data_IF_714327777129
#
_entry.id   IF_714327777129
#
_cell.length_a   1.000
_cell.length_b   1.000
_cell.length_c   1.000
_cell.angle_alpha   90.00
_cell.angle_beta   90.00
_cell.angle_gamma   90.00
#
_symmetry.space_group_name_H-M   'P 1'
#
loop_
_entity.id
_entity.type
_entity.pdbx_description
1 polymer ?
#
# COMPACT_ATOMS: atom_id res chain seq x y z
N UNK A 1 7.23 8.61 -16.05
CA UNK A 1 6.88 6.91 -15.81
C UNK A 1 5.74 7.32 -15.24
N UNK A 2 4.51 6.75 -15.34
CA UNK A 2 3.28 6.64 -13.96
C UNK A 2 3.59 5.19 -13.46
N UNK A 3 4.05 5.74 -11.95
CA UNK A 3 5.02 4.75 -10.75
C UNK A 3 3.66 4.25 -9.92
N UNK A 4 2.57 4.39 -10.63
CA UNK A 4 1.10 3.74 -10.07
C UNK A 4 0.67 2.33 -10.08
N UNK A 5 0.83 1.79 -8.73
CA UNK A 5 0.64 0.11 -8.70
C UNK A 5 -0.55 0.09 -8.96
N UNK A 6 -1.07 -1.43 -9.23
CA UNK A 6 -2.51 -1.77 -9.77
C UNK A 6 -3.38 -1.71 -8.12
N UNK A 7 -4.37 -0.84 -8.06
CA UNK A 7 -5.29 -1.08 -7.02
C UNK A 7 -6.46 -1.90 -7.37
N UNK A 8 -7.41 -2.40 -6.59
CA UNK A 8 -8.40 -3.21 -6.43
C UNK A 8 -8.92 -2.62 -4.73
N UNK A 9 -10.52 -2.74 -5.36
CA UNK A 9 -10.79 -3.12 -4.31
C UNK A 9 -12.07 -4.45 -4.37
N UNK A 10 -11.84 -5.02 -3.31
CA UNK A 10 -12.95 -6.18 -3.29
C UNK A 10 -14.25 -5.83 -2.84
N UNK A 11 -15.48 -6.92 -2.65
CA UNK A 11 -16.53 -7.00 -2.44
C UNK A 11 -16.72 -7.04 -0.69
N UNK A 12 -15.84 -7.15 -0.19
CA UNK A 12 -15.52 -7.07 2.11
C UNK A 12 -14.62 -5.34 2.08
N UNK A 13 -14.24 -4.52 1.10
CA UNK A 13 -14.06 -3.05 1.74
C UNK A 13 -12.61 -3.33 1.62
N UNK A 14 -11.81 -4.09 1.26
CA UNK A 14 -10.33 -4.37 1.58
C UNK A 14 -9.52 -4.47 0.20
N UNK A 15 -8.66 -3.06 -0.47
CA UNK A 15 -8.10 -2.21 -1.16
C UNK A 15 -6.62 -3.35 -1.08
N UNK A 16 -6.26 -3.97 -1.86
CA UNK A 16 -4.96 -4.51 -1.95
C UNK A 16 -4.12 -3.44 -3.13
N UNK A 17 -2.98 -2.78 -2.54
CA UNK A 17 -2.08 -2.04 -3.63
C UNK A 17 -0.72 -2.89 -3.72
N UNK A 18 -0.39 -3.12 -4.84
CA UNK A 18 1.08 -3.64 -5.14
C UNK A 18 2.29 -2.24 -5.11
N UNK A 19 3.30 -2.32 -4.31
CA UNK A 19 4.41 -1.52 -3.83
C UNK A 19 6.03 -1.93 -4.21
N UNK A 20 6.35 -1.16 -5.54
CA UNK A 20 7.70 -1.58 -6.35
C UNK A 20 8.37 -2.01 -5.15
N UNK A 21 9.39 -2.80 -5.37
CA UNK A 21 10.72 -3.05 -4.36
C UNK A 21 11.71 -1.66 -4.08
N UNK A 22 11.77 -1.42 -5.18
CA UNK A 22 12.75 0.05 -5.09
C UNK A 22 12.30 1.39 -5.00
N UNK A 23 10.78 1.43 -3.85
CA UNK A 23 9.86 2.93 -4.06
C UNK A 23 10.79 3.30 -2.87
N UNK A 24 11.11 4.82 -3.37
CA UNK A 24 11.67 5.53 -2.98
C UNK A 24 11.09 6.11 -1.81
N UNK A 25 9.99 5.99 -1.12
CA UNK A 25 9.05 6.42 -0.23
C UNK A 25 9.17 5.16 0.92
N UNK A 26 9.65 5.65 2.29
CA UNK A 26 9.51 4.67 3.10
C UNK A 26 7.79 4.76 3.52
N UNK A 27 7.42 3.70 3.39
CA UNK A 27 5.82 2.88 3.36
C UNK A 27 5.10 3.47 4.94
N UNK A 28 6.50 2.89 6.13
CA UNK A 28 5.88 2.59 7.42
C UNK A 28 5.85 4.53 7.49
N UNK A 29 6.70 5.46 7.07
CA UNK A 29 6.77 6.57 7.42
C UNK A 29 5.04 7.06 7.02
N UNK A 30 4.70 6.99 5.76
CA UNK A 30 3.77 7.11 5.18
C UNK A 30 2.51 6.48 5.55
N UNK A 31 2.43 5.71 6.66
CA UNK A 31 1.18 4.72 6.84
C UNK A 31 1.43 5.75 8.46
N UNK A 32 2.36 6.28 8.87
CA UNK A 32 1.89 6.51 10.50
C UNK A 32 1.53 8.27 10.24
N UNK A 33 1.95 8.75 9.10
CA UNK A 33 2.16 10.18 8.83
C UNK A 33 0.28 10.39 8.34
N UNK A 34 0.20 9.03 7.92
CA UNK A 34 -1.66 9.08 7.73
C UNK A 34 -2.67 8.56 8.93
N UNK A 35 -1.96 8.43 10.06
CA UNK A 35 -2.76 7.44 10.82
C UNK A 35 -3.58 6.26 10.05
N UNK A 36 -2.77 5.78 8.96
CA UNK A 36 -3.49 4.22 8.78
C UNK A 36 -2.94 2.97 9.50
N UNK A 37 -3.76 2.35 10.05
CA UNK A 37 -3.85 1.09 11.01
C UNK A 37 -4.14 -0.06 9.09
N UNK A 38 -3.03 -0.41 9.08
CA UNK A 38 -3.32 -1.68 7.85
C UNK A 38 -2.57 -3.13 8.53
N UNK A 39 -3.11 -3.83 8.36
CA UNK A 39 -2.78 -4.90 8.57
C UNK A 39 -1.47 -5.55 7.29
N UNK A 40 -0.60 -5.77 7.91
CA UNK A 40 0.21 -6.77 6.90
C UNK A 40 0.32 -8.06 6.85
N UNK A 41 -0.05 -8.56 5.63
CA UNK A 41 -0.27 -10.12 4.88
C UNK A 41 1.06 -10.54 4.37
N UNK A 42 2.61 -11.31 5.40
CA UNK A 42 3.49 -11.48 3.78
C UNK A 42 2.55 -12.79 3.96
N UNK A 43 3.66 -13.80 2.99
CA UNK A 43 3.66 -14.79 2.57
C UNK A 43 4.99 -15.40 2.94
#
# INVERSE_FOLDING_TARGET
MKRGGFWQVDFGGIATVNIPKDFEFNVDQVMKELDLNLTEITD
#
